data_IF_179328315256
#
_entry.id   IF_179328315256
#
_cell.length_a   1.000
_cell.length_b   1.000
_cell.length_c   1.000
_cell.angle_alpha   90.00
_cell.angle_beta   90.00
_cell.angle_gamma   90.00
#
_symmetry.space_group_name_H-M   'P 1'
#
loop_
_entity.id
_entity.type
_entity.pdbx_description
1 polymer ?
#
# COMPACT_ATOMS: atom_id res chain seq x y z
N UNK A 1 7.20 -20.93 23.63
CA UNK A 1 6.92 -20.63 23.00
C UNK A 1 7.05 -20.41 22.48
N UNK A 2 7.06 -19.96 21.96
CA UNK A 2 7.16 -19.46 21.43
C UNK A 2 6.67 -18.77 20.46
N UNK A 3 6.53 -17.88 20.11
CA UNK A 3 6.09 -18.27 19.13
C UNK A 3 5.96 -17.25 18.12
N UNK A 4 6.32 -18.21 17.17
CA UNK A 4 6.80 -17.84 16.42
C UNK A 4 6.07 -16.88 15.36
N UNK A 5 5.66 -15.72 15.47
CA UNK A 5 5.00 -14.59 15.40
C UNK A 5 5.75 -14.50 14.18
N UNK A 6 7.00 -14.62 13.54
CA UNK A 6 7.49 -14.28 12.56
C UNK A 6 6.73 -14.49 11.35
N UNK A 7 7.12 -15.84 11.17
CA UNK A 7 6.60 -16.22 9.90
C UNK A 7 5.39 -15.57 9.43
N UNK A 8 4.50 -15.25 9.83
CA UNK A 8 3.22 -14.26 9.08
C UNK A 8 4.24 -12.99 8.91
N UNK A 9 5.14 -12.51 9.09
CA UNK A 9 5.97 -11.27 8.49
C UNK A 9 6.77 -11.99 7.36
N UNK A 10 7.26 -13.58 6.95
CA UNK A 10 8.29 -13.64 6.10
C UNK A 10 7.33 -13.71 4.99
N UNK A 11 6.20 -13.72 5.05
CA UNK A 11 5.20 -13.71 3.55
C UNK A 11 5.83 -12.42 2.88
N UNK A 12 5.14 -12.65 1.75
CA UNK A 12 5.02 -11.65 0.60
C UNK A 12 4.70 -10.69 1.31
N UNK A 13 5.45 -8.97 1.22
CA UNK A 13 5.10 -8.14 1.70
C UNK A 13 5.43 -6.59 0.58
N UNK A 14 5.07 -5.94 0.83
CA UNK A 14 4.67 -4.42 0.11
C UNK A 14 5.61 -3.45 1.48
N UNK A 15 6.11 -2.41 1.15
CA UNK A 15 6.10 -1.58 1.79
C UNK A 15 4.93 -0.34 1.35
N UNK A 16 3.83 -0.12 1.86
CA UNK A 16 2.85 1.45 1.50
C UNK A 16 3.80 2.52 2.48
N UNK A 17 3.59 3.65 1.54
CA UNK A 17 4.26 4.97 1.95
C UNK A 17 2.62 5.96 1.59
N UNK A 18 1.86 5.58 2.70
CA UNK A 18 0.60 6.88 2.12
C UNK A 18 0.46 8.37 2.50
N UNK A 19 0.11 9.07 1.82
CA UNK A 19 0.01 10.51 2.24
C UNK A 19 -0.87 11.66 2.24
N UNK A 20 -1.11 12.26 3.34
CA UNK A 20 -2.25 12.90 3.49
C UNK A 20 -3.36 12.33 4.19
N UNK A 21 -4.43 12.10 4.29
CA UNK A 21 -4.95 11.58 5.02
C UNK A 21 -5.50 9.83 4.30
N UNK A 22 -4.88 9.52 3.79
CA UNK A 22 -4.67 8.22 3.20
C UNK A 22 -3.77 7.44 4.83
N UNK A 23 -2.65 8.07 5.12
CA UNK A 23 -2.16 7.43 6.84
C UNK A 23 -3.41 7.01 7.40
N UNK A 24 -4.27 7.32 7.66
CA UNK A 24 -5.76 7.06 8.57
C UNK A 24 -6.01 5.72 7.99
N UNK A 25 -5.81 5.53 6.93
CA UNK A 25 -6.13 3.79 6.52
C UNK A 25 -4.72 2.82 6.76
N UNK A 26 -3.60 3.06 7.18
CA UNK A 26 -2.39 2.63 7.60
C UNK A 26 -2.33 2.54 9.01
N UNK A 27 -2.95 3.34 10.32
CA UNK A 27 -2.68 3.82 11.32
C UNK A 27 -1.55 4.75 11.85
N UNK A 28 -1.75 5.86 10.48
CA UNK A 28 -1.02 6.96 10.86
C UNK A 28 0.55 6.69 10.80
N UNK A 29 1.02 5.74 10.23
CA UNK A 29 2.24 5.69 10.29
C UNK A 29 3.18 6.13 9.14
N UNK A 30 4.74 6.75 9.68
CA UNK A 30 5.16 7.97 8.65
C UNK A 30 6.31 7.69 8.06
N UNK A 31 6.69 6.29 8.49
CA UNK A 31 7.74 5.50 8.20
C UNK A 31 7.87 4.75 6.79
N UNK A 32 6.43 4.49 6.45
CA UNK A 32 6.16 3.11 5.66
C UNK A 32 5.76 2.05 6.78
N UNK A 33 4.41 1.49 5.63
CA UNK A 33 3.63 0.52 6.52
C UNK A 33 4.15 -0.82 5.51
N UNK A 34 4.41 -2.09 6.30
CA UNK A 34 4.41 -3.23 5.71
C UNK A 34 3.05 -3.88 5.69
N UNK A 35 2.81 -4.61 4.30
CA UNK A 35 1.57 -4.92 4.39
C UNK A 35 1.70 -5.63 3.54
N UNK A 36 1.03 -6.96 3.76
CA UNK A 36 1.13 -8.48 2.90
C UNK A 36 0.38 -8.18 1.77
N UNK A 37 0.84 -9.13 0.59
CA UNK A 37 0.35 -9.14 -0.27
C UNK A 37 0.34 -10.53 -1.07
N UNK A 38 -0.99 -10.87 -1.94
CA UNK A 38 -0.57 -11.76 -3.16
C UNK A 38 0.40 -10.91 -4.45
N UNK A 39 1.29 -12.07 -4.64
CA UNK A 39 2.52 -11.63 -5.85
C UNK A 39 1.00 -11.61 -6.83
N UNK A 40 1.61 -10.22 -7.97
CA UNK A 40 0.84 -10.69 -9.00
C UNK A 40 -0.60 -9.68 -9.24
N UNK A 41 -0.82 -9.07 -7.75
CA UNK A 41 -2.07 -8.30 -7.47
C UNK A 41 -2.22 -7.17 -8.13
N UNK A 42 -3.04 -6.77 -8.76
CA UNK A 42 -2.90 -5.35 -9.26
C UNK A 42 -3.41 -3.94 -7.96
N UNK A 43 -2.51 -3.00 -8.37
CA UNK A 43 -2.28 -2.32 -7.13
C UNK A 43 -4.29 -1.90 -7.03
N UNK A 44 -5.09 -1.79 -7.80
CA UNK A 44 -6.42 -1.21 -7.88
C UNK A 44 -7.12 -2.54 -6.73
N UNK A 45 -6.78 -3.79 -7.09
CA UNK A 45 -6.86 -4.55 -6.15
C UNK A 45 -6.44 -4.63 -4.96
N UNK A 46 -5.60 -4.39 -4.94
CA UNK A 46 -4.77 -4.37 -3.46
C UNK A 46 -5.34 -3.46 -2.54
N UNK A 47 -5.52 -2.19 -3.60
CA UNK A 47 -6.53 -1.14 -2.54
C UNK A 47 -8.15 -1.89 -2.40
N UNK A 48 -8.67 -2.21 -3.09
CA UNK A 48 -9.45 -2.65 -2.65
C UNK A 48 -10.29 -3.28 -1.75
N UNK A 49 -8.79 -4.32 -1.16
CA UNK A 49 -8.85 -5.23 -0.62
C UNK A 49 -8.89 -4.45 1.25
N UNK A 50 -7.93 -3.50 1.01
CA UNK A 50 -7.63 -2.54 2.03
C UNK A 50 -9.02 -1.83 2.46
N UNK A 51 -9.86 -1.99 1.58
CA UNK A 51 -10.83 -1.01 1.77
C UNK A 51 -10.49 0.56 1.86
N UNK A 52 -10.00 0.53 0.71
CA UNK A 52 -9.19 2.12 0.56
C UNK A 52 -10.30 2.70 -1.01
N UNK A 53 -11.02 3.68 -0.48
CA UNK A 53 -11.90 4.22 -1.90
C UNK A 53 -11.29 4.51 -3.00
N UNK A 54 -11.26 3.83 -4.08
CA UNK A 54 -10.09 4.45 -5.50
C UNK A 54 -10.58 5.93 -5.46
N UNK A 55 -11.80 6.28 -4.91
CA UNK A 55 -11.49 8.17 -5.29
C UNK A 55 -10.72 9.20 -4.42
N UNK A 56 -10.33 8.55 -3.42
CA UNK A 56 -9.73 9.09 -2.50
C UNK A 56 -8.04 8.51 -2.65
N UNK A 57 -7.86 8.35 -3.62
CA UNK A 57 -6.43 7.72 -3.88
C UNK A 57 -6.71 8.58 -5.41
N UNK A 58 -5.60 9.65 -5.76
CA UNK A 58 -5.72 10.70 -6.57
C UNK A 58 -4.24 9.66 -7.96
N UNK A 59 -3.10 9.59 -6.90
CA UNK A 59 -2.10 8.59 -7.69
C UNK A 59 -1.51 7.75 -6.86
N UNK A 60 -1.05 6.83 -8.17
CA UNK A 60 0.06 5.67 -7.05
C UNK A 60 1.18 5.88 -7.52
N UNK A 61 2.46 5.67 -6.55
CA UNK A 61 3.53 5.54 -7.39
C UNK A 61 4.32 4.07 -7.24
N UNK A 62 5.21 3.43 -7.86
CA UNK A 62 5.87 2.07 -7.30
C UNK A 62 7.29 2.30 -7.75
N UNK A 63 7.83 1.85 -6.68
CA UNK A 63 9.50 2.03 -6.68
C UNK A 63 9.87 3.41 -7.53
N UNK A 64 9.15 4.47 -7.07
CA UNK A 64 9.57 6.21 -6.92
C UNK A 64 9.21 6.30 -8.40
N UNK A 65 7.87 5.43 -9.12
CA UNK A 65 7.81 5.82 -10.28
C UNK A 65 6.13 6.14 -10.46
N UNK A 66 5.95 6.91 -11.10
CA UNK A 66 3.73 7.17 -11.11
C UNK A 66 3.27 6.11 -11.69
N UNK A 67 2.44 5.21 -11.63
CA UNK A 67 1.85 3.93 -12.41
C UNK A 67 0.69 4.16 -12.58
N UNK A 68 0.15 3.15 -13.12
CA UNK A 68 -1.29 2.85 -13.23
C UNK A 68 -1.97 1.96 -12.36
N UNK A 69 -3.45 2.02 -11.80
CA UNK A 69 -3.30 1.07 -11.09
C UNK A 69 -3.58 0.03 -11.49
N UNK A 70 -3.57 -0.61 -12.46
CA UNK A 70 -3.36 -1.82 -13.30
C UNK A 70 -2.04 -2.48 -13.17
N UNK A 71 -1.21 -1.85 -12.80
CA UNK A 71 -0.05 -2.18 -12.60
C UNK A 71 0.22 -3.42 -11.16
N UNK A 72 1.10 -4.47 -11.58
CA UNK A 72 0.88 -5.08 -10.66
C UNK A 72 1.86 -5.38 -9.20
N UNK A 73 1.73 -5.59 -8.36
CA UNK A 73 2.58 -5.80 -6.86
C UNK A 73 3.53 -7.05 -6.75
N UNK A 74 4.30 -6.77 -6.80
CA UNK A 74 5.63 -7.57 -6.33
C UNK A 74 6.12 -7.70 -5.31
N UNK A 75 6.69 -8.49 -4.25
CA UNK A 75 6.64 -8.94 -2.89
C UNK A 75 8.26 -8.03 -2.61
N UNK A 76 8.14 -6.89 -1.74
CA UNK A 76 9.51 -5.84 -1.79
C UNK A 76 9.27 -4.92 -2.55
N UNK A 77 8.33 -4.42 -3.48
CA UNK A 77 7.61 -3.12 -3.75
C UNK A 77 7.63 -2.18 -2.59
N UNK A 78 7.66 -0.66 -3.31
CA UNK A 78 7.51 0.29 -2.37
C UNK A 78 6.32 1.03 -2.99
N UNK A 79 5.31 0.93 -2.55
CA UNK A 79 4.51 1.74 -3.07
C UNK A 79 3.67 2.89 -2.54
N UNK A 80 3.22 4.38 -3.35
CA UNK A 80 3.06 5.45 -2.49
C UNK A 80 1.55 5.79 -2.93
N UNK A 81 0.94 6.27 -1.95
CA UNK A 81 -0.03 6.66 -2.02
C UNK A 81 -0.49 7.93 -1.90
N UNK A 82 -1.29 8.75 -2.93
CA UNK A 82 -1.32 10.10 -2.78
C UNK A 82 -2.75 10.41 -2.87
N UNK A 83 -3.36 11.45 -1.87
CA UNK A 83 -4.29 12.08 -1.97
C UNK A 83 -4.86 13.01 -2.53
N UNK A 84 -6.09 13.26 -3.13
CA UNK A 84 -6.18 14.76 -3.89
C UNK A 84 -6.22 15.69 -2.57
N UNK A 85 -5.64 16.10 -3.58
CA UNK A 85 -5.27 17.86 -2.46
C UNK A 85 -6.46 18.56 -1.95
N UNK A 86 -6.76 18.92 -0.88
CA UNK A 86 -7.96 19.03 -0.43
C UNK A 86 -8.23 20.95 -0.58
N UNK A 87 -9.69 21.18 -0.30
CA UNK A 87 -10.01 22.60 -0.74
C UNK A 87 -9.70 23.00 -2.54
N UNK A 88 -9.22 22.15 -3.08
CA UNK A 88 -8.42 22.33 -4.31
C UNK A 88 -9.58 22.28 -5.08
#
# INVERSE_FOLDING_TARGET
MTQPLPESQNGPTITVHPHGELTTYFGRSYGGVPVPIEPGITIAGFLERLGVPSKEVWLVAKNGEQVKRDETLQPGDSLELFAPVAGG
#
